data_IF_823496928352
#
_entry.id   IF_823496928352
#
_cell.length_a   1.000
_cell.length_b   1.000
_cell.length_c   1.000
_cell.angle_alpha   90.00
_cell.angle_beta   90.00
_cell.angle_gamma   90.00
#
_symmetry.space_group_name_H-M   'P 1'
#
loop_
_entity.id
_entity.type
_entity.pdbx_description
1 polymer ?
#
# COMPACT_ATOMS: atom_id res chain seq x y z
N UNK A 1 13.39 2.62 10.86
CA UNK A 1 13.03 2.38 9.65
C UNK A 1 11.75 1.94 9.19
N UNK A 2 10.95 3.00 8.53
CA UNK A 2 9.73 2.77 8.45
C UNK A 2 9.15 1.91 7.85
N UNK A 3 8.30 1.29 8.08
CA UNK A 3 8.37 0.25 7.01
C UNK A 3 6.55 0.51 6.05
N UNK A 4 6.59 -0.22 4.82
CA UNK A 4 5.34 0.22 3.75
C UNK A 4 4.83 -1.09 3.22
N UNK A 5 3.50 -1.43 3.15
CA UNK A 5 3.11 -2.16 1.93
C UNK A 5 2.46 -1.66 1.06
N UNK A 6 3.06 -2.48 -0.07
CA UNK A 6 2.38 -1.97 -1.56
C UNK A 6 1.33 -2.52 -2.05
N UNK A 7 0.30 -2.51 -2.50
CA UNK A 7 -1.02 -2.52 -2.85
C UNK A 7 -1.42 -2.27 -4.17
N UNK A 8 -1.45 -3.50 -4.87
CA UNK A 8 -2.08 -3.29 -6.94
C UNK A 8 -2.34 -4.52 -7.20
N UNK A 9 -3.45 -4.84 -7.92
CA UNK A 9 -3.80 -5.43 -8.40
C UNK A 9 -3.51 -6.69 -10.04
N UNK A 10 -2.57 -5.60 -10.43
CA UNK A 10 -1.26 -6.47 -11.25
C UNK A 10 -0.02 -6.52 -10.66
N UNK A 11 0.36 -7.85 -10.65
CA UNK A 11 1.35 -8.65 -9.85
C UNK A 11 2.51 -7.83 -10.34
N UNK A 12 3.24 -7.80 -11.95
CA UNK A 12 4.07 -7.34 -12.44
C UNK A 12 4.23 -6.06 -12.05
N UNK A 13 3.26 -5.06 -11.96
CA UNK A 13 3.41 -3.62 -11.42
C UNK A 13 3.95 -3.59 -10.22
N UNK A 14 3.35 -4.15 -9.28
CA UNK A 14 3.68 -4.47 -7.69
C UNK A 14 5.06 -5.31 -7.77
N UNK A 15 5.18 -5.68 -7.89
CA UNK A 15 6.98 -6.43 -8.23
C UNK A 15 7.49 -5.56 -8.90
N UNK A 16 7.53 -5.00 -10.02
CA UNK A 16 8.18 -3.57 -10.68
C UNK A 16 8.24 -2.69 -9.59
N UNK A 17 7.72 -2.15 -8.85
CA UNK A 17 7.37 -1.15 -7.70
C UNK A 17 8.36 -1.58 -6.15
N UNK A 18 7.83 -3.26 -5.82
CA UNK A 18 9.21 -3.43 -4.79
C UNK A 18 10.52 -3.66 -5.60
N UNK A 19 10.71 -3.93 -6.38
CA UNK A 19 11.97 -4.12 -6.70
C UNK A 19 13.21 -3.13 -7.68
N UNK A 20 12.06 -1.85 -7.93
CA UNK A 20 12.70 -0.69 -8.55
C UNK A 20 12.89 0.72 -7.65
N UNK A 21 12.38 1.07 -6.87
CA UNK A 21 12.41 1.15 -5.61
C UNK A 21 13.33 1.17 -4.86
N UNK A 22 14.40 1.93 -4.62
CA UNK A 22 15.13 1.68 -3.46
C UNK A 22 15.00 1.87 -2.12
N UNK A 23 14.15 1.25 -1.60
CA UNK A 23 13.35 1.46 -0.94
C UNK A 23 14.11 1.96 1.17
N UNK A 24 15.47 0.96 0.89
CA UNK A 24 16.40 0.64 2.00
C UNK A 24 16.64 2.26 1.58
N UNK A 25 17.51 2.62 0.62
CA UNK A 25 17.98 3.95 0.62
C UNK A 25 16.78 4.96 1.14
N UNK A 26 15.47 5.03 0.89
CA UNK A 26 14.36 5.76 1.63
C UNK A 26 14.04 6.04 2.90
N UNK A 27 14.55 4.50 3.12
CA UNK A 27 14.42 4.66 5.03
C UNK A 27 13.39 3.56 5.19
N UNK A 28 13.03 2.83 4.30
CA UNK A 28 11.49 2.04 3.93
C UNK A 28 11.69 0.70 3.85
N UNK A 29 11.30 -0.16 4.84
CA UNK A 29 11.45 -1.52 4.40
C UNK A 29 10.14 -2.27 3.84
N UNK A 30 10.19 -2.75 2.48
CA UNK A 30 8.71 -3.53 2.15
C UNK A 30 8.16 -4.69 3.06
N UNK A 31 7.20 -4.18 3.93
CA UNK A 31 6.55 -5.72 4.53
C UNK A 31 5.54 -6.45 3.66
N UNK A 32 4.97 -6.07 3.27
CA UNK A 32 4.16 -6.59 2.48
C UNK A 32 3.65 -6.34 1.09
N UNK A 33 2.97 -7.27 0.44
CA UNK A 33 2.42 -6.62 -0.86
C UNK A 33 1.11 -7.44 -0.46
N UNK A 34 -0.22 -6.30 -1.01
CA UNK A 34 -1.47 -6.78 -1.27
C UNK A 34 -1.79 -6.87 -2.75
N UNK A 35 -2.73 -7.90 -3.20
CA UNK A 35 -3.37 -7.85 -4.63
C UNK A 35 -4.61 -7.25 -4.61
N UNK A 36 -5.42 -6.91 -3.44
CA UNK A 36 -6.09 -5.83 -3.36
C UNK A 36 -6.87 -5.25 -2.49
N UNK A 37 -7.39 -4.98 -2.22
CA UNK A 37 -7.99 -3.41 -1.03
C UNK A 37 -8.06 -4.74 0.27
N UNK A 38 -8.86 -5.71 -0.09
CA UNK A 38 -9.27 -6.56 1.52
C UNK A 38 -7.86 -7.29 2.03
N UNK A 39 -7.36 -7.90 1.28
CA UNK A 39 -6.08 -8.46 1.36
C UNK A 39 -4.99 -7.21 1.87
N UNK A 40 -4.97 -5.55 1.47
CA UNK A 40 -4.22 -4.87 1.98
C UNK A 40 -4.93 -4.71 3.80
N UNK A 41 -6.01 -4.13 3.39
CA UNK A 41 -6.43 -3.97 4.96
C UNK A 41 -6.33 -5.00 6.15
N UNK A 42 -6.14 -6.43 5.91
CA UNK A 42 -6.00 -6.90 6.51
C UNK A 42 -4.05 -7.33 6.88
N UNK A 43 -3.89 -6.70 6.32
CA UNK A 43 -2.14 -6.67 6.47
C UNK A 43 -2.34 -5.45 6.87
N UNK A 44 -2.48 -4.30 6.96
CA UNK A 44 -2.44 -3.13 7.88
C UNK A 44 -2.75 -3.08 8.97
N UNK A 45 -3.88 -4.19 9.23
CA UNK A 45 -4.42 -4.07 10.76
C UNK A 45 -3.50 -5.13 11.57
N UNK A 46 -2.51 -6.02 10.79
CA UNK A 46 -1.72 -7.32 11.24
C UNK A 46 0.17 -6.47 11.43
N UNK A 47 0.08 -5.98 10.52
CA UNK A 47 1.69 -5.23 10.53
C UNK A 47 1.48 -3.24 10.87
N UNK A 48 0.78 -2.82 11.14
CA UNK A 48 0.49 -1.63 11.75
C UNK A 48 1.87 -1.17 10.47
N UNK A 49 1.55 -0.97 9.71
CA UNK A 49 2.68 -0.17 8.47
C UNK A 49 2.46 1.54 8.69
N UNK A 50 3.48 1.96 8.25
CA UNK A 50 3.56 3.14 8.43
C UNK A 50 3.52 4.47 7.09
N UNK A 51 3.67 3.46 6.24
CA UNK A 51 3.24 3.84 5.05
C UNK A 51 2.43 2.67 3.96
N UNK A 52 1.25 2.84 3.55
CA UNK A 52 0.81 1.80 2.46
C UNK A 52 0.11 3.01 1.29
N UNK A 53 1.20 2.48 0.41
CA UNK A 53 0.91 2.68 -0.68
C UNK A 53 0.32 1.78 -1.75
N UNK A 54 -0.88 2.31 -2.86
CA UNK A 54 -1.91 1.55 -3.13
C UNK A 54 -2.72 2.07 -4.49
N UNK A 55 -3.30 1.35 -5.46
CA UNK A 55 -3.79 1.69 -6.09
C UNK A 55 -4.71 1.56 -6.36
N UNK A 56 -5.80 2.99 -6.65
CA UNK A 56 -7.24 3.64 -6.83
C UNK A 56 -7.65 2.46 -7.28
N UNK A 57 -7.65 1.77 -8.37
CA UNK A 57 -8.48 0.72 -9.48
C UNK A 57 -8.28 -1.20 -8.64
N UNK A 58 -8.24 -1.25 -7.67
CA UNK A 58 -8.42 -2.26 -7.02
C UNK A 58 -9.86 -3.22 -6.89
N UNK A 59 -9.80 -4.40 -7.85
CA UNK A 59 -10.91 -5.05 -7.32
C UNK A 59 -11.32 -5.14 -6.13
N UNK A 60 -12.50 -5.54 -5.32
CA UNK A 60 -13.18 -6.01 -4.08
C UNK A 60 -13.50 -4.56 -3.28
N UNK A 61 -12.60 -3.92 -3.27
CA UNK A 61 -11.95 -2.69 -2.46
C UNK A 61 -11.24 -1.66 -3.36
N UNK A 62 -12.12 -0.60 -3.52
CA UNK A 62 -11.19 0.38 -4.27
C UNK A 62 -9.99 1.06 -3.10
N UNK A 63 -9.17 1.92 -3.52
CA UNK A 63 -8.26 2.83 -3.30
C UNK A 63 -9.12 3.89 -2.26
N UNK A 64 -9.83 3.98 -2.44
CA UNK A 64 -10.82 4.99 -1.67
C UNK A 64 -11.14 4.70 -0.30
N UNK A 65 -11.77 3.45 -0.44
CA UNK A 65 -12.52 2.84 0.41
C UNK A 65 -11.54 1.81 1.64
N UNK A 66 -10.76 1.91 0.84
CA UNK A 66 -8.89 1.19 1.96
C UNK A 66 -8.46 2.55 2.48
N UNK A 67 -8.40 3.58 2.04
CA UNK A 67 -8.03 4.76 2.68
C UNK A 67 -8.73 5.24 3.93
N UNK A 68 -9.95 4.99 3.70
CA UNK A 68 -10.80 5.37 4.64
C UNK A 68 -11.02 4.56 5.76
N UNK A 69 -10.86 3.12 5.46
CA UNK A 69 -10.85 1.72 6.38
C UNK A 69 -9.84 1.98 7.01
N UNK A 70 -8.58 2.39 6.34
CA UNK A 70 -7.57 1.97 7.16
C UNK A 70 -7.13 3.38 7.91
N UNK A 71 -7.92 4.49 7.70
CA UNK A 71 -7.83 5.78 8.68
C UNK A 71 -8.83 5.37 10.09
N UNK A 72 -9.69 4.83 9.97
CA UNK A 72 -10.66 4.36 10.82
C UNK A 72 -9.79 3.22 12.20
N UNK A 73 -8.69 2.43 11.06
CA UNK A 73 -8.64 1.43 12.32
C UNK A 73 -7.05 2.08 12.93
N UNK A 74 -6.51 2.35 11.80
CA UNK A 74 -4.76 3.01 12.02
C UNK A 74 -4.76 4.30 11.80
N UNK A 75 -5.22 5.65 12.13
CA UNK A 75 -5.34 7.30 11.72
C UNK A 75 -3.67 7.49 11.24
N UNK A 76 -3.00 7.08 12.16
CA UNK A 76 -1.41 7.57 11.78
C UNK A 76 -0.67 6.60 10.38
N UNK A 77 -1.26 5.84 9.83
CA UNK A 77 -0.74 5.41 8.56
C UNK A 77 -0.78 6.19 7.81
N UNK A 78 0.00 6.73 6.71
CA UNK A 78 0.12 7.29 6.05
C UNK A 78 -0.32 6.62 4.32
N UNK A 79 -1.15 7.01 3.71
CA UNK A 79 -1.53 6.76 2.25
C UNK A 79 -1.40 7.91 1.07
N UNK A 80 -0.53 6.45 0.06
CA UNK A 80 0.12 7.45 -0.94
C UNK A 80 -0.88 6.34 -2.09
N UNK A 81 -1.51 7.12 -3.24
CA UNK A 81 -1.92 6.68 -4.26
C UNK A 81 -1.19 6.44 -5.30
N UNK A 82 -0.59 5.19 -5.87
CA UNK A 82 -0.10 5.20 -7.34
C UNK A 82 -0.76 5.64 -8.51
N UNK A 83 -1.71 6.13 -8.59
CA UNK A 83 -2.80 6.68 -9.58
C UNK A 83 -1.70 7.65 -10.60
N UNK A 84 -1.78 6.83 -11.89
CA UNK A 84 -0.84 7.61 -12.90
C UNK A 84 -1.25 9.02 -13.47
N UNK A 85 -2.07 9.71 -12.44
CA UNK A 85 -2.83 10.69 -12.85
C UNK A 85 -1.86 12.06 -12.15
N UNK A 86 -1.23 11.67 -11.00
CA UNK A 86 -0.97 12.63 -9.63
C UNK A 86 0.55 12.34 -9.39
N UNK A 87 0.77 12.11 -10.67
CA UNK A 87 2.73 11.75 -10.38
C UNK A 87 3.22 12.07 -11.62
#
# INVERSE_FOLDING_TARGET
>A
MYTVIVADDEEEIRRGIVRKVRWEELGFRVVGEAENGAEALEMVEKLEPDLLLTDIRMPFLSGIELARSVREVLPTVQISSSSSATI
#
